data_IF_821682225796
#
_entry.id   IF_821682225796
#
_cell.length_a   1.000
_cell.length_b   1.000
_cell.length_c   1.000
_cell.angle_alpha   90.00
_cell.angle_beta   90.00
_cell.angle_gamma   90.00
#
_symmetry.space_group_name_H-M   'P 1'
#
loop_
_entity.id
_entity.type
_entity.pdbx_description
1 polymer ?
#
# COMPACT_ATOMS: atom_id res chain seq x y z
N UNK A 1 10.43 -8.80 -74.47
CA UNK A 1 10.90 -9.85 -73.23
C UNK A 1 11.29 -9.35 -72.21
N UNK A 2 10.46 -9.51 -71.40
CA UNK A 2 10.34 -9.29 -69.95
C UNK A 2 11.25 -9.77 -69.04
N UNK A 3 12.05 -8.61 -68.08
CA UNK A 3 12.69 -9.12 -67.06
C UNK A 3 11.76 -9.29 -65.75
N UNK A 4 11.61 -10.97 -65.21
CA UNK A 4 10.66 -11.19 -63.53
C UNK A 4 12.37 -10.42 -62.78
N UNK A 5 11.75 -9.43 -62.32
CA UNK A 5 12.81 -9.06 -60.78
C UNK A 5 12.03 -9.86 -59.59
N UNK A 6 12.62 -11.13 -59.14
CA UNK A 6 12.06 -11.58 -57.60
C UNK A 6 13.21 -10.59 -56.61
N UNK A 7 12.30 -10.06 -56.23
CA UNK A 7 12.64 -9.12 -54.68
C UNK A 7 11.12 -9.40 -53.99
N UNK A 8 11.27 -9.82 -52.73
CA UNK A 8 12.08 -10.02 -51.64
C UNK A 8 11.27 -9.94 -49.87
N UNK A 9 11.61 -10.88 -49.29
CA UNK A 9 10.23 -11.06 -48.48
C UNK A 9 10.77 -10.18 -47.18
N UNK A 10 10.20 -9.31 -47.18
CA UNK A 10 9.71 -8.75 -45.96
C UNK A 10 8.28 -8.68 -44.74
N UNK A 11 8.14 -10.20 -44.57
CA UNK A 11 7.51 -10.41 -42.99
C UNK A 11 7.62 -9.52 -42.49
N UNK A 12 7.41 -7.89 -42.17
CA UNK A 12 7.50 -7.78 -41.37
C UNK A 12 6.16 -7.82 -39.77
N UNK A 13 7.11 -8.94 -39.68
CA UNK A 13 6.70 -9.58 -38.01
C UNK A 13 6.56 -8.48 -37.06
N UNK A 14 5.95 -7.83 -37.26
CA UNK A 14 5.47 -6.60 -35.73
C UNK A 14 5.16 -7.33 -34.86
N UNK A 15 6.70 -7.69 -33.93
CA UNK A 15 6.49 -7.93 -33.12
C UNK A 15 5.78 -7.16 -32.37
N UNK A 16 4.07 -7.06 -31.77
CA UNK A 16 3.47 -7.30 -30.69
C UNK A 16 4.53 -8.12 -29.77
N UNK A 17 4.83 -6.95 -28.68
CA UNK A 17 5.49 -7.26 -27.52
C UNK A 17 4.14 -7.64 -27.10
N UNK A 18 4.10 -8.68 -26.07
CA UNK A 18 2.71 -8.84 -25.34
C UNK A 18 3.02 -7.22 -24.69
N UNK A 19 1.70 -6.51 -24.48
CA UNK A 19 0.99 -6.07 -23.35
C UNK A 19 1.73 -6.48 -21.97
N UNK A 20 2.82 -6.44 -21.17
CA UNK A 20 2.95 -6.36 -19.79
C UNK A 20 1.32 -7.06 -19.26
N UNK A 21 0.93 -8.04 -19.44
CA UNK A 21 -0.75 -8.39 -19.06
C UNK A 21 -0.29 -7.90 -17.44
N UNK A 22 -0.55 -6.97 -16.57
CA UNK A 22 -0.85 -6.81 -15.53
C UNK A 22 -1.96 -8.01 -15.39
N UNK A 23 -1.54 -8.83 -14.14
CA UNK A 23 -2.25 -10.25 -13.68
C UNK A 23 -3.28 -9.72 -13.15
N UNK A 24 -4.48 -9.90 -12.97
CA UNK A 24 -6.01 -9.94 -12.41
C UNK A 24 -6.51 -9.16 -11.60
N UNK A 25 -7.13 -7.81 -11.93
CA UNK A 25 -7.85 -6.61 -11.04
C UNK A 25 -8.70 -7.07 -10.44
N UNK A 26 -8.81 -8.15 -9.46
CA UNK A 26 -9.24 -8.32 -8.22
C UNK A 26 -8.56 -8.48 -7.09
N UNK A 27 -9.22 -7.34 -5.79
CA UNK A 27 -8.43 -7.21 -4.64
C UNK A 27 -8.46 -8.95 -4.06
N UNK A 28 -7.29 -9.16 -3.16
CA UNK A 28 -8.04 -10.29 -2.09
C UNK A 28 -8.37 -9.68 -1.06
N UNK A 29 -9.57 -9.79 -0.74
CA UNK A 29 -10.08 -9.18 0.56
C UNK A 29 -9.86 -10.56 1.36
N UNK A 30 -9.60 -10.44 2.73
CA UNK A 30 -9.22 -11.25 3.82
C UNK A 30 -9.48 -10.56 5.25
N UNK A 31 -10.38 -10.96 5.75
CA UNK A 31 -10.16 -10.52 7.43
C UNK A 31 -9.48 -11.78 8.07
N UNK A 32 -8.14 -10.83 8.64
CA UNK A 32 -8.12 -11.61 9.41
C UNK A 32 -8.85 -12.65 10.79
N UNK A 33 -9.08 -13.47 11.43
CA UNK A 33 -8.96 -14.37 12.36
C UNK A 33 -9.07 -13.41 13.53
N UNK A 34 -10.27 -12.79 13.72
CA UNK A 34 -10.26 -12.43 15.15
C UNK A 34 -9.73 -13.18 16.65
N UNK A 35 -8.09 -12.40 17.14
CA UNK A 35 -8.10 -13.18 18.61
C UNK A 35 -9.48 -13.57 19.11
N UNK A 36 -9.51 -14.72 19.13
CA UNK A 36 -10.38 -16.14 19.25
C UNK A 36 -11.64 -14.92 19.85
N UNK A 37 -12.99 -14.80 19.48
CA UNK A 37 -13.91 -14.01 19.87
C UNK A 37 -14.76 -14.96 21.08
N UNK A 38 -14.21 -15.16 22.14
CA UNK A 38 -14.94 -16.43 23.21
C UNK A 38 -14.58 -15.39 24.94
N UNK A 39 -14.23 -14.51 24.11
CA UNK A 39 -14.39 -12.86 25.71
C UNK A 39 -14.43 -11.52 25.02
N UNK A 40 -15.06 -10.63 25.33
CA UNK A 40 -14.76 -9.14 25.35
C UNK A 40 -15.32 -8.82 24.47
N UNK A 41 -16.48 -7.80 24.67
CA UNK A 41 -16.81 -6.36 24.17
C UNK A 41 -15.96 -5.22 24.51
N UNK A 42 -14.58 -5.68 23.35
CA UNK A 42 -13.64 -5.25 23.26
C UNK A 42 -13.58 -3.89 23.47
N UNK A 43 -13.97 -3.31 24.27
CA UNK A 43 -13.80 -1.04 24.23
C UNK A 43 -12.71 -0.90 24.14
N UNK A 44 -11.58 -1.70 24.23
CA UNK A 44 -10.49 -1.19 24.58
C UNK A 44 -9.51 -1.77 23.30
N UNK A 45 -10.10 -2.33 22.18
CA UNK A 45 -9.69 -3.15 21.15
C UNK A 45 -9.16 -1.85 19.98
N UNK A 46 -8.19 -2.25 18.98
CA UNK A 46 -7.77 -1.20 18.56
C UNK A 46 -8.09 -2.07 17.00
N UNK A 47 -8.95 -1.41 16.14
CA UNK A 47 -9.12 -2.05 14.72
C UNK A 47 -8.42 -1.56 13.86
N UNK A 48 -7.65 -2.05 13.28
CA UNK A 48 -6.73 -1.89 12.05
C UNK A 48 -7.36 -1.96 10.36
N UNK A 49 -7.19 -1.19 9.16
CA UNK A 49 -8.01 -1.75 8.13
C UNK A 49 -6.26 -1.42 7.40
N UNK A 50 -5.55 -2.15 6.82
CA UNK A 50 -4.97 -2.23 6.00
C UNK A 50 -5.26 -2.33 4.28
N UNK A 51 -4.81 -1.21 3.72
CA UNK A 51 -5.21 -1.46 2.24
C UNK A 51 -3.50 -1.18 1.32
N UNK A 52 -3.62 -2.29 0.21
CA UNK A 52 -2.23 -1.67 -0.49
C UNK A 52 -2.57 -2.20 -1.91
N UNK A 53 -2.01 -0.94 -2.45
CA UNK A 53 -2.67 -0.84 -3.59
C UNK A 53 -0.98 -1.01 -4.96
N UNK A 54 -1.23 -0.93 -6.00
CA UNK A 54 -0.11 -0.89 -6.69
C UNK A 54 -0.62 0.22 -7.97
N UNK A 55 0.60 1.16 -7.80
CA UNK A 55 0.28 2.19 -8.91
C UNK A 55 1.55 2.51 -9.97
N UNK A 56 1.00 2.43 -11.30
CA UNK A 56 2.05 2.66 -12.06
C UNK A 56 2.15 3.46 -12.62
N UNK A 57 2.29 4.44 -12.87
CA UNK A 57 2.55 6.10 -13.55
C UNK A 57 2.42 5.64 -15.32
N UNK A 58 1.26 6.95 -16.10
CA UNK A 58 1.32 6.65 -17.25
C UNK A 58 3.07 6.81 -17.65
N UNK A 59 3.11 8.09 -17.34
CA UNK A 59 4.80 8.42 -17.73
C UNK A 59 5.00 9.59 -16.96
N UNK A 60 6.17 10.09 -17.05
CA UNK A 60 7.20 11.20 -15.92
C UNK A 60 6.17 12.52 -15.76
N UNK A 61 5.57 12.73 -16.51
CA UNK A 61 4.32 13.80 -15.60
C UNK A 61 3.28 13.48 -14.84
N UNK A 62 2.73 12.20 -15.57
CA UNK A 62 2.04 11.51 -14.16
C UNK A 62 2.88 11.56 -13.01
N UNK A 63 3.64 10.44 -12.90
CA UNK A 63 4.48 10.57 -12.14
C UNK A 63 4.57 11.61 -11.01
N UNK A 64 5.26 13.04 -11.52
CA UNK A 64 5.78 13.95 -10.95
C UNK A 64 4.30 14.90 -10.66
N UNK A 65 2.77 14.31 -10.79
CA UNK A 65 1.94 14.99 -10.25
C UNK A 65 1.12 14.03 -9.45
N UNK A 66 1.59 12.43 -9.31
CA UNK A 66 0.94 11.73 -7.99
C UNK A 66 2.02 12.36 -7.16
N UNK A 67 3.22 12.86 -6.68
CA UNK A 67 4.59 12.73 -6.32
C UNK A 67 3.89 14.53 -6.02
N UNK A 68 3.77 14.93 -6.35
CA UNK A 68 3.48 16.70 -6.00
C UNK A 68 2.02 16.67 -5.05
N UNK A 69 0.93 15.41 -5.18
CA UNK A 69 0.01 14.94 -4.87
C UNK A 69 0.27 14.42 -3.44
N UNK A 70 1.25 13.55 -3.37
CA UNK A 70 1.19 12.85 -1.98
C UNK A 70 1.70 14.22 -1.14
N UNK A 71 2.89 15.68 -2.12
CA UNK A 71 3.65 16.21 -0.77
C UNK A 71 2.52 16.97 -0.46
N UNK A 72 1.42 17.09 -0.78
CA UNK A 72 0.35 18.11 -0.10
C UNK A 72 -0.29 17.15 1.02
N UNK A 73 -0.16 16.05 1.39
CA UNK A 73 -1.05 15.11 1.97
C UNK A 73 0.14 14.90 3.67
N UNK A 74 1.30 15.27 3.33
CA UNK A 74 2.28 15.46 4.25
C UNK A 74 1.98 16.63 5.62
N UNK A 75 1.39 16.03 6.65
CA UNK A 75 1.16 16.99 7.33
C UNK A 75 2.11 17.29 8.72
N UNK A 76 2.99 18.31 7.99
CA UNK A 76 4.72 18.16 8.23
C UNK A 76 5.79 16.99 8.94
N UNK A 77 6.74 17.27 9.21
CA UNK A 77 7.83 16.32 9.25
C UNK A 77 7.56 15.28 10.16
N UNK A 78 7.19 14.03 10.18
CA UNK A 78 7.44 12.67 11.00
C UNK A 78 9.10 12.69 11.44
N UNK A 79 9.34 12.24 12.01
CA UNK A 79 10.99 12.61 12.52
C UNK A 79 11.60 11.07 11.96
N UNK A 80 12.25 11.09 10.68
CA UNK A 80 12.98 9.74 9.98
C UNK A 80 14.04 9.69 10.81
N UNK A 81 14.30 8.32 11.34
CA UNK A 81 15.68 8.29 11.69
C UNK A 81 16.61 8.37 10.56
N UNK A 82 17.88 8.70 10.68
CA UNK A 82 18.54 8.79 9.22
C UNK A 82 18.56 7.74 8.32
N UNK A 83 17.93 7.80 7.29
CA UNK A 83 18.58 6.94 5.84
C UNK A 83 16.85 6.88 4.88
N UNK A 84 16.10 7.51 4.96
CA UNK A 84 14.97 7.09 4.28
C UNK A 84 14.42 8.01 3.34
N UNK A 85 14.83 8.07 2.53
CA UNK A 85 13.89 8.73 1.35
C UNK A 85 12.79 7.92 1.26
N UNK A 86 11.47 8.12 0.96
CA UNK A 86 10.16 7.99 1.17
C UNK A 86 9.77 6.98 2.18
N UNK A 87 10.56 7.38 3.22
CA UNK A 87 9.41 6.34 4.28
C UNK A 87 7.83 7.10 5.23
N UNK A 88 7.16 6.13 5.91
CA UNK A 88 5.97 6.42 6.37
C UNK A 88 5.78 7.84 6.56
N UNK A 89 4.27 8.49 5.94
CA UNK A 89 3.81 9.69 6.30
C UNK A 89 2.46 9.48 7.00
N UNK A 90 2.40 10.19 8.11
CA UNK A 90 1.23 10.43 8.70
C UNK A 90 0.31 11.36 8.00
N UNK A 91 -0.58 10.84 7.86
CA UNK A 91 -1.68 11.70 6.65
C UNK A 91 -2.98 12.19 7.24
N UNK A 92 -3.58 12.91 7.42
CA UNK A 92 -5.02 13.25 8.14
C UNK A 92 -6.46 12.39 8.15
N UNK A 93 -7.49 11.96 8.99
CA UNK A 93 -7.51 11.30 8.31
C UNK A 93 -9.03 11.26 7.22
N UNK A 94 -8.83 9.73 6.57
CA UNK A 94 -9.46 10.05 5.10
C UNK A 94 -8.83 10.35 3.90
N UNK A 95 -7.37 11.00 4.47
CA UNK A 95 -6.68 11.70 2.95
C UNK A 95 -6.18 10.73 2.51
N UNK A 96 -5.82 9.42 3.05
CA UNK A 96 -5.27 8.23 2.29
C UNK A 96 -6.20 7.92 0.87
N UNK A 97 -7.76 8.10 1.40
CA UNK A 97 -8.65 7.67 -0.02
C UNK A 97 -8.39 8.23 -0.83
N UNK A 98 -8.75 10.06 -0.30
CA UNK A 98 -8.61 11.18 -1.16
C UNK A 98 -7.40 10.74 -2.21
N UNK A 99 -6.04 10.87 -1.76
CA UNK A 99 -5.34 10.29 -2.26
C UNK A 99 -5.32 9.36 -3.97
N UNK A 100 -5.91 8.22 -2.99
CA UNK A 100 -5.99 7.06 -4.14
C UNK A 100 -7.20 7.47 -5.64
N UNK A 101 -8.25 8.35 -5.04
CA UNK A 101 -8.97 9.25 -5.80
C UNK A 101 -8.01 9.98 -7.10
N UNK A 102 -7.19 10.81 -6.32
CA UNK A 102 -6.63 11.53 -7.64
C UNK A 102 -5.53 11.04 -7.91
N UNK A 103 -5.25 9.97 -8.04
CA UNK A 103 -3.78 9.37 -8.38
C UNK A 103 -4.62 8.37 -9.67
N UNK A 104 -5.52 7.92 -9.36
CA UNK A 104 -6.16 7.03 -10.16
C UNK A 104 -6.13 7.27 -11.93
N UNK A 105 -6.41 8.21 -12.21
CA UNK A 105 -6.62 8.55 -13.31
C UNK A 105 -5.58 8.91 -14.27
N UNK A 106 -4.41 8.70 -13.19
CA UNK A 106 -2.86 9.34 -13.59
C UNK A 106 -2.36 7.89 -13.97
N UNK A 107 -2.46 6.86 -14.31
CA UNK A 107 -1.89 5.74 -14.46
C UNK A 107 -2.66 4.38 -14.47
N UNK A 108 -2.05 3.83 -14.08
CA UNK A 108 -2.97 2.25 -14.15
C UNK A 108 -3.10 1.92 -12.36
N UNK A 109 -3.65 1.43 -11.68
CA UNK A 109 -3.79 1.59 -10.14
C UNK A 109 -4.65 0.53 -9.93
N UNK A 110 -4.46 -1.02 -8.71
CA UNK A 110 -4.72 -1.43 -8.58
C UNK A 110 -4.82 -2.32 -6.85
N UNK A 111 -5.63 -2.45 -7.38
CA UNK A 111 -5.77 -2.71 -5.32
C UNK A 111 -5.49 -4.18 -5.32
N UNK A 112 -4.03 -4.53 -4.51
CA UNK A 112 -3.86 -5.82 -3.78
C UNK A 112 -4.02 -6.35 -2.89
N UNK A 113 -4.52 -5.85 -2.17
CA UNK A 113 -5.01 -6.31 -0.52
C UNK A 113 -5.67 -5.06 -0.09
N UNK A 114 -6.79 -5.92 0.88
CA UNK A 114 -7.60 -4.95 1.69
C UNK A 114 -7.48 -6.27 2.92
N UNK A 115 -7.36 -5.67 3.83
CA UNK A 115 -7.24 -6.66 5.50
C UNK A 115 -7.87 -5.41 6.57
N UNK A 116 -8.74 -6.33 7.30
CA UNK A 116 -9.10 -6.15 8.44
C UNK A 116 -8.74 -6.41 9.34
N UNK A 117 -8.02 -6.24 10.86
CA UNK A 117 -7.94 -6.94 12.17
C UNK A 117 -7.78 -6.24 13.46
N UNK A 118 -8.18 -6.58 14.60
CA UNK A 118 -8.10 -6.08 15.78
C UNK A 118 -6.93 -6.50 16.91
N UNK A 119 -6.37 -5.72 17.08
CA UNK A 119 -5.33 -5.87 18.44
C UNK A 119 -5.44 -5.37 19.77
N UNK A 120 -4.80 -5.79 20.92
CA UNK A 120 -4.80 -4.94 21.81
C UNK A 120 -3.48 -4.05 21.73
N UNK A 121 -3.31 -3.58 22.90
CA UNK A 121 -1.72 -2.53 23.13
C UNK A 121 -0.83 -3.50 23.53
N UNK A 122 0.00 -3.21 22.62
CA UNK A 122 1.42 -3.52 22.93
C UNK A 122 1.22 -5.21 22.08
N UNK A 123 0.27 -5.49 21.49
CA UNK A 123 0.52 -7.22 21.08
C UNK A 123 0.41 -6.95 19.66
N UNK A 124 1.30 -7.91 18.94
CA UNK A 124 1.57 -7.69 17.52
C UNK A 124 0.45 -8.63 17.14
N UNK A 125 0.23 -7.64 15.75
CA UNK A 125 -1.15 -7.97 14.70
C UNK A 125 -0.30 -8.55 13.32
N UNK A 126 -0.09 -9.80 13.47
CA UNK A 126 0.72 -10.30 12.35
C UNK A 126 -0.71 -10.09 11.15
N UNK A 127 0.04 -9.98 10.01
CA UNK A 127 -0.60 -10.02 8.67
C UNK A 127 0.50 -11.12 7.44
N UNK A 128 -0.14 -11.74 7.23
CA UNK A 128 0.55 -12.62 5.96
C UNK A 128 -0.65 -13.18 5.24
N UNK A 129 -0.29 -12.86 3.99
CA UNK A 129 -1.27 -13.32 3.04
C UNK A 129 -0.16 -13.56 1.38
N UNK A 130 -0.16 -14.39 0.90
CA UNK A 130 0.02 -14.97 -0.11
C UNK A 130 -1.32 -15.11 -1.82
N UNK A 131 -0.80 -14.68 -2.36
CA UNK A 131 -1.88 -14.29 -3.70
C UNK A 131 -1.13 -13.91 -5.49
N UNK A 132 -1.98 -14.73 -6.49
CA UNK A 132 -1.72 -14.14 -7.58
C UNK A 132 -0.98 -12.78 -7.68
N UNK A 133 -1.66 -11.60 -6.61
CA UNK A 133 -1.45 -10.26 -6.47
C UNK A 133 -0.13 -9.90 -6.15
N UNK A 134 0.71 -11.18 -5.91
CA UNK A 134 1.73 -10.63 -4.98
C UNK A 134 1.69 -12.01 -3.39
N UNK A 135 3.05 -11.54 -2.94
CA UNK A 135 2.69 -11.92 -1.29
C UNK A 135 3.15 -10.54 -0.18
N UNK A 136 2.17 -10.49 0.76
CA UNK A 136 1.82 -9.37 1.34
C UNK A 136 2.22 -9.75 3.21
N UNK A 137 2.88 -9.11 3.96
CA UNK A 137 3.16 -9.29 5.32
C UNK A 137 3.28 -8.04 5.69
N UNK A 138 2.67 -7.85 7.21
CA UNK A 138 2.84 -6.88 8.12
C UNK A 138 3.11 -7.34 9.34
N UNK A 139 3.13 -6.85 10.77
CA UNK A 139 3.46 -6.89 11.46
C UNK A 139 3.38 -5.36 12.21
N UNK A 140 1.78 -5.00 13.19
CA UNK A 140 1.75 -3.75 13.56
C UNK A 140 1.80 -4.30 15.04
N UNK A 141 2.58 -3.48 16.29
CA UNK A 141 2.27 -3.42 16.93
C UNK A 141 1.88 -1.72 17.82
N UNK A 142 0.45 -1.75 18.41
CA UNK A 142 0.16 -0.21 18.69
C UNK A 142 0.55 0.22 20.54
N UNK A 143 1.13 0.91 20.81
CA UNK A 143 1.08 1.63 21.74
C UNK A 143 0.27 2.75 21.97
N UNK A 144 -0.89 2.34 22.93
CA UNK A 144 -2.16 3.03 23.04
C UNK A 144 -2.24 4.42 24.72
N UNK A 145 -1.57 5.27 24.29
CA UNK A 145 -0.93 6.34 25.55
C UNK A 145 -2.24 7.02 26.43
N UNK A 146 -3.41 6.71 25.48
CA UNK A 146 -4.59 7.59 26.07
C UNK A 146 -5.47 6.38 26.59
N UNK A 147 -5.54 5.96 27.50
CA UNK A 147 -6.44 4.75 27.92
C UNK A 147 -7.21 5.92 28.39
N UNK A 148 -8.47 6.30 28.00
CA UNK A 148 -9.56 7.01 28.38
C UNK A 148 -10.70 5.90 27.91
N UNK A 149 -11.08 5.22 28.92
CA UNK A 149 -12.31 3.88 28.79
C UNK A 149 -13.74 4.01 28.37
N UNK A 150 -13.79 5.65 27.65
CA UNK A 150 -14.98 5.96 28.12
C UNK A 150 -15.47 6.30 26.98
N UNK A 151 -15.71 6.60 25.75
CA UNK A 151 -15.88 7.53 24.60
C UNK A 151 -15.27 6.49 23.28
N UNK A 152 -15.86 6.72 22.30
CA UNK A 152 -15.49 6.42 21.19
C UNK A 152 -14.28 7.04 21.03
N UNK A 153 -12.93 7.44 20.88
CA UNK A 153 -12.39 8.53 20.36
C UNK A 153 -11.54 7.79 19.40
N UNK A 154 -11.33 8.54 18.72
CA UNK A 154 -9.87 8.07 17.29
C UNK A 154 -8.68 7.83 17.81
N UNK A 155 -8.01 7.03 17.45
CA UNK A 155 -6.41 6.45 18.15
C UNK A 155 -5.66 7.66 17.77
N UNK A 156 -5.00 7.23 19.33
CA UNK A 156 -3.98 8.45 19.63
C UNK A 156 -2.77 7.20 20.07
N UNK A 157 -1.83 7.30 19.62
CA UNK A 157 -0.59 6.35 20.02
C UNK A 157 0.38 5.76 19.18
N UNK A 158 1.75 5.48 19.25
CA UNK A 158 2.67 5.00 18.74
C UNK A 158 2.12 3.62 17.86
N UNK A 159 2.79 3.65 16.89
CA UNK A 159 2.60 2.52 15.96
C UNK A 159 4.13 2.16 15.64
N UNK A 160 4.25 0.63 15.70
CA UNK A 160 5.81 0.04 15.36
C UNK A 160 4.93 -0.71 14.17
N UNK A 161 5.88 -0.65 13.09
CA UNK A 161 5.53 -1.50 12.02
C UNK A 161 6.86 -2.14 11.30
N UNK A 162 6.50 -3.51 10.48
CA UNK A 162 7.44 -3.95 9.82
C UNK A 162 6.28 -4.28 8.69
N UNK A 163 6.70 -3.74 7.25
CA UNK A 163 5.74 -4.00 6.08
C UNK A 163 6.35 -4.38 4.60
N UNK A 164 6.09 -5.61 4.18
CA UNK A 164 6.91 -6.59 3.87
C UNK A 164 6.31 -7.06 1.97
N UNK A 165 6.13 -6.65 0.96
CA UNK A 165 5.28 -6.90 -0.62
C UNK A 165 6.43 -7.43 -1.25
N UNK A 166 5.95 -8.62 -1.72
CA UNK A 166 6.65 -9.19 -2.83
C UNK A 166 5.76 -9.10 -4.21
N UNK A 167 5.80 -8.25 -4.77
CA UNK A 167 4.91 -7.83 -5.57
C UNK A 167 5.26 -7.78 -7.12
N UNK A 168 4.22 -8.32 -8.43
CA UNK A 168 4.98 -8.17 -9.52
C UNK A 168 5.61 -7.36 -10.28
N UNK A 169 6.65 -7.11 -10.86
CA UNK A 169 7.11 -6.41 -11.40
C UNK A 169 8.26 -6.67 -13.04
N UNK A 170 8.65 -6.34 -14.13
CA UNK A 170 9.29 -6.28 -15.23
C UNK A 170 9.13 -8.01 -15.09
N UNK A 171 7.99 -8.45 -15.36
CA UNK A 171 8.15 -9.52 -15.28
C UNK A 171 8.31 -10.91 -14.46
N UNK A 172 9.04 -10.57 -13.30
CA UNK A 172 9.49 -11.04 -12.18
C UNK A 172 8.99 -10.41 -10.62
N UNK A 173 8.77 -10.91 -9.87
CA UNK A 173 8.93 -10.88 -8.67
C UNK A 173 9.65 -9.74 -7.74
N UNK A 174 9.50 -8.59 -7.59
CA UNK A 174 10.18 -7.21 -6.74
C UNK A 174 9.79 -7.35 -4.90
N UNK A 175 10.66 -7.73 -4.14
CA UNK A 175 10.90 -7.30 -2.67
C UNK A 175 10.79 -5.93 -2.17
N UNK A 176 9.71 -5.47 -1.91
CA UNK A 176 10.10 -3.85 -1.07
C UNK A 176 9.64 -4.06 0.32
N UNK A 177 10.46 -3.57 1.25
CA UNK A 177 10.12 -3.66 2.52
C UNK A 177 10.07 -2.21 3.34
N UNK A 178 9.74 -1.85 4.76
CA UNK A 178 9.64 -0.94 5.11
C UNK A 178 10.17 -1.16 7.09
N UNK A 179 10.18 -1.03 7.91
CA UNK A 179 10.02 -0.73 9.10
C UNK A 179 10.01 0.23 10.27
N UNK A 180 9.56 0.53 11.04
CA UNK A 180 9.94 1.89 11.87
C UNK A 180 8.89 1.80 12.66
N UNK A 181 8.62 3.03 13.16
CA UNK A 181 7.66 3.35 13.98
C UNK A 181 7.46 4.91 13.77
N UNK A 182 5.32 4.87 14.14
CA UNK A 182 5.30 6.54 13.99
C UNK A 182 4.37 7.18 14.93
N UNK A 183 3.92 7.99 15.71
CA UNK A 183 3.11 8.27 16.54
C UNK A 183 2.28 9.20 15.31
N UNK A 184 0.73 8.79 15.28
CA UNK A 184 -0.64 9.06 15.18
C UNK A 184 -1.58 9.49 16.22
N UNK A 185 -1.66 11.07 15.46
CA UNK A 185 -2.78 11.85 16.84
C UNK A 185 -3.58 11.89 16.15
N UNK A 186 -5.20 11.04 16.73
CA UNK A 186 -6.00 11.40 16.24
C UNK A 186 -6.97 11.12 15.13
N UNK A 187 -6.59 9.80 15.10
CA UNK A 187 -6.76 8.71 14.37
C UNK A 187 -6.47 8.93 12.67
N UNK A 188 -5.48 9.63 12.69
CA UNK A 188 -4.89 9.96 11.42
C UNK A 188 -4.17 8.50 11.00
N UNK A 189 -3.99 8.35 9.30
CA UNK A 189 -3.90 7.27 8.81
C UNK A 189 -1.75 7.18 8.59
N UNK A 190 -1.35 6.38 8.25
CA UNK A 190 -0.29 5.92 7.87
C UNK A 190 -0.34 5.99 6.58
N UNK A 191 0.50 6.31 5.79
CA UNK A 191 0.62 6.26 4.08
C UNK A 191 2.30 5.63 3.94
N UNK A 192 2.28 4.23 3.69
CA UNK A 192 3.71 4.28 3.39
C UNK A 192 3.91 3.43 1.91
N UNK A 193 4.71 4.73 1.09
CA UNK A 193 4.65 4.42 -0.96
C UNK A 193 6.26 3.69 -0.98
N UNK A 194 6.35 2.66 -2.16
CA UNK A 194 7.79 1.70 -2.17
C UNK A 194 7.90 1.85 -3.19
N UNK A 195 8.58 2.65 -4.56
CA UNK A 195 9.10 2.51 -5.44
C UNK A 195 9.58 1.48 -6.10
N UNK A 196 9.39 0.82 -7.08
CA UNK A 196 9.40 -0.60 -7.71
C UNK A 196 10.40 -0.29 -8.78
N UNK A 197 11.68 -1.27 -9.19
CA UNK A 197 12.07 -0.62 -10.33
C UNK A 197 11.48 -0.76 -11.45
N UNK A 198 10.76 -1.29 -12.00
CA UNK A 198 9.65 -0.88 -13.02
C UNK A 198 9.31 0.30 -13.29
N UNK A 199 9.26 1.56 -12.08
CA UNK A 199 8.64 2.85 -12.35
C UNK A 199 7.21 2.51 -11.57
N UNK A 200 6.76 1.78 -11.06
CA UNK A 200 5.49 1.44 -9.93
C UNK A 200 5.66 1.31 -8.86
N UNK A 201 4.54 2.03 -7.92
CA UNK A 201 4.80 2.06 -6.66
C UNK A 201 3.70 0.97 -5.66
N UNK A 202 4.29 0.43 -4.56
CA UNK A 202 3.57 -0.40 -3.46
C UNK A 202 3.39 0.75 -2.48
N UNK A 203 2.08 1.20 -2.52
CA UNK A 203 1.54 1.89 -1.85
C UNK A 203 0.33 1.11 -0.48
N UNK A 204 0.75 1.53 0.18
CA UNK A 204 0.26 0.73 1.76
C UNK A 204 -0.58 2.06 2.68
N UNK A 205 -1.89 1.87 3.17
CA UNK A 205 -2.47 2.49 3.62
C UNK A 205 -2.97 1.91 5.06
N UNK A 206 -2.36 2.36 6.01
CA UNK A 206 -2.89 2.10 7.44
C UNK A 206 -3.90 2.47 7.96
N UNK A 207 -5.53 2.53 8.42
CA UNK A 207 -5.97 2.96 9.23
C UNK A 207 -6.18 2.51 11.01
N UNK A 208 -6.15 3.48 11.56
CA UNK A 208 -6.13 3.17 12.92
C UNK A 208 -7.33 3.72 13.80
N UNK A 209 -8.36 2.77 14.43
CA UNK A 209 -9.27 3.24 14.94
C UNK A 209 -9.61 2.23 16.45
N UNK A 210 -10.22 2.87 17.20
CA UNK A 210 -11.13 2.25 18.21
C UNK A 210 -12.62 1.47 18.33
N UNK A 211 -12.76 0.63 18.74
CA UNK A 211 -14.27 0.15 18.51
C UNK A 211 -14.85 0.90 19.40
#
# INVERSE_FOLDING_TARGET
MKPLLIAGLFLSFSLLLPLESFASDSAVNQSANATPANVITCMECIKVNVSVWQFKPSGLKAQLDALTSLYKLQLSPVFHGPGSAGGPTVIAPGAGHTFIDTIEHLGSLQQRLEWTGASLSDHPLPLAISSFAGDYSAVLTFEDRTRQLFRPQPFTGLVRFSLHADAPANGGIESQGSEGQVWIPQGNEILNIQPVTDGSYIIWLIQVSHF
#
